data_IF_435897440398
#
_entry.id   IF_435897440398
#
_cell.length_a   1.000
_cell.length_b   1.000
_cell.length_c   1.000
_cell.angle_alpha   90.00
_cell.angle_beta   90.00
_cell.angle_gamma   90.00
#
_symmetry.space_group_name_H-M   'P 1'
#
loop_
_entity.id
_entity.type
_entity.pdbx_description
1 polymer ?
#
# COMPACT_ATOMS: atom_id res chain seq x y z
N UNK A 1 23.33 -0.62 -6.55
CA UNK A 1 22.84 -0.12 -8.11
C UNK A 1 23.52 -0.65 -9.36
N UNK A 2 23.44 -1.87 -10.17
CA UNK A 2 24.07 -1.90 -11.47
C UNK A 2 23.40 -1.09 -12.63
N UNK A 3 24.42 -0.33 -13.20
CA UNK A 3 24.10 0.53 -14.47
C UNK A 3 24.63 0.24 -15.78
N UNK A 4 23.99 0.21 -16.64
CA UNK A 4 24.75 -0.64 -17.91
C UNK A 4 24.71 0.82 -18.55
N UNK A 5 25.53 0.66 -19.78
CA UNK A 5 25.73 1.88 -20.49
C UNK A 5 26.23 1.48 -21.56
N UNK A 6 25.35 1.93 -23.07
CA UNK A 6 25.31 1.74 -24.67
C UNK A 6 25.61 2.97 -25.33
N UNK A 7 26.43 2.56 -25.91
CA UNK A 7 26.99 4.04 -26.90
C UNK A 7 26.62 3.78 -28.45
N UNK A 8 25.72 4.84 -29.27
CA UNK A 8 26.34 4.33 -30.84
C UNK A 8 26.59 6.08 -30.91
N UNK A 9 27.40 6.00 -32.27
CA UNK A 9 28.03 7.78 -32.56
C UNK A 9 27.53 8.30 -32.40
N UNK A 10 26.35 9.08 -32.44
CA UNK A 10 25.69 10.25 -31.53
C UNK A 10 24.54 10.48 -30.59
N UNK A 11 24.52 8.35 -29.93
CA UNK A 11 23.46 8.85 -28.42
C UNK A 11 23.67 8.13 -27.61
N UNK A 12 23.74 8.14 -26.34
CA UNK A 12 24.31 7.24 -25.23
C UNK A 12 23.05 7.17 -24.58
N UNK A 13 22.77 5.87 -23.59
CA UNK A 13 21.83 5.38 -23.38
C UNK A 13 22.24 4.74 -22.10
N UNK A 14 21.39 5.46 -20.82
CA UNK A 14 21.49 5.13 -19.25
C UNK A 14 20.62 4.18 -18.97
N UNK A 15 20.80 3.12 -18.49
CA UNK A 15 19.85 1.70 -18.30
C UNK A 15 20.22 1.27 -16.52
N UNK A 16 18.80 1.93 -16.01
CA UNK A 16 18.99 1.39 -13.82
C UNK A 16 17.84 0.10 -14.82
N UNK A 17 18.27 -1.00 -14.12
CA UNK A 17 17.75 -2.16 -14.18
C UNK A 17 16.52 -2.06 -13.56
N UNK A 18 15.58 -3.04 -13.77
CA UNK A 18 14.02 -3.22 -12.97
C UNK A 18 14.47 -3.33 -11.58
N UNK A 19 15.02 -4.80 -11.48
CA UNK A 19 15.49 -5.36 -10.39
C UNK A 19 15.55 -4.07 -9.21
N UNK A 20 16.85 -3.46 -9.69
CA UNK A 20 17.70 -2.50 -8.63
C UNK A 20 17.03 -1.44 -7.83
N UNK A 21 15.88 -1.25 -8.92
CA UNK A 21 14.32 -0.31 -8.54
C UNK A 21 13.27 -0.88 -7.75
N UNK A 22 12.91 -1.47 -7.79
CA UNK A 22 12.04 -2.98 -7.34
C UNK A 22 13.09 -3.27 -5.61
N UNK A 23 14.38 -3.13 -6.49
CA UNK A 23 14.88 -3.55 -4.24
C UNK A 23 14.93 -2.34 -3.70
N UNK A 24 15.28 -0.84 -4.19
CA UNK A 24 15.03 -0.05 -3.58
C UNK A 24 13.90 0.43 -2.74
N UNK A 25 12.55 -0.01 -3.82
CA UNK A 25 11.31 0.14 -3.30
C UNK A 25 10.79 -0.83 -2.22
N UNK A 26 11.27 -1.81 -1.90
CA UNK A 26 11.12 -3.13 -1.02
C UNK A 26 12.07 -2.27 0.39
N UNK A 27 12.94 -2.02 0.03
CA UNK A 27 14.23 -1.65 1.12
C UNK A 27 13.15 -0.19 1.76
N UNK A 28 12.79 0.51 0.78
CA UNK A 28 12.20 2.29 1.39
C UNK A 28 11.02 1.70 1.82
N UNK A 29 10.45 0.58 2.06
CA UNK A 29 9.10 -0.11 2.53
C UNK A 29 9.18 -0.63 3.31
N UNK A 30 10.56 -0.91 4.07
CA UNK A 30 10.36 -2.09 4.76
C UNK A 30 9.72 -1.82 6.19
N UNK A 31 9.81 -0.37 6.68
CA UNK A 31 9.54 0.23 8.07
C UNK A 31 8.17 0.62 7.95
N UNK A 32 7.45 0.68 6.92
CA UNK A 32 6.26 1.42 6.89
C UNK A 32 5.12 0.41 6.34
N UNK A 33 5.55 -0.74 5.67
CA UNK A 33 4.30 -2.09 5.58
C UNK A 33 3.89 -2.57 6.40
N UNK A 34 4.54 -2.83 7.80
CA UNK A 34 4.38 -3.41 8.81
C UNK A 34 3.68 -2.76 9.73
N UNK A 35 3.14 -1.52 9.79
CA UNK A 35 2.61 -0.40 10.08
C UNK A 35 0.92 -0.47 10.09
N UNK A 36 0.81 -1.16 8.51
CA UNK A 36 -0.54 -0.90 7.79
C UNK A 36 -1.28 -2.46 8.01
N UNK A 37 -0.37 -3.43 8.03
CA UNK A 37 -0.72 -5.16 8.19
C UNK A 37 -1.16 -5.12 9.78
N UNK A 38 -2.16 -5.51 9.98
CA UNK A 38 -2.70 -5.55 11.28
C UNK A 38 -3.05 -6.78 11.72
N UNK A 39 -2.39 -7.02 12.96
CA UNK A 39 -3.38 -8.46 13.27
C UNK A 39 -4.47 -8.23 14.21
N UNK A 40 -5.63 -9.03 14.00
CA UNK A 40 -7.00 -8.90 14.87
C UNK A 40 -7.28 -10.05 15.54
N UNK A 41 -7.80 -9.69 16.52
CA UNK A 41 -8.33 -10.50 17.39
C UNK A 41 -9.82 -10.30 17.97
N UNK A 42 -10.62 -11.38 17.88
CA UNK A 42 -12.09 -11.30 18.30
C UNK A 42 -12.45 -11.67 19.65
N UNK A 43 -13.39 -11.72 20.31
CA UNK A 43 -13.71 -11.97 21.53
C UNK A 43 -14.81 -11.70 22.15
N UNK A 44 -16.06 -12.82 22.08
CA UNK A 44 -17.72 -12.59 22.60
C UNK A 44 -18.00 -13.73 23.63
N UNK A 45 -17.44 -13.20 24.86
CA UNK A 45 -17.58 -14.02 26.15
C UNK A 45 -19.39 -13.38 26.64
N UNK A 46 -19.90 -14.86 26.91
CA UNK A 46 -21.24 -14.77 27.65
C UNK A 46 -20.92 -13.81 29.37
N UNK A 47 -22.02 -13.04 29.01
CA UNK A 47 -21.78 -12.02 30.53
C UNK A 47 -23.70 -12.21 30.67
N UNK A 48 -23.67 -11.96 32.06
CA UNK A 48 -25.17 -12.04 32.83
C UNK A 48 -26.84 -12.77 32.04
N UNK A 49 -26.79 -13.04 31.81
CA UNK A 49 -28.28 -13.67 31.59
C UNK A 49 -28.52 -13.69 29.88
N UNK A 50 -27.50 -14.52 29.55
CA UNK A 50 -27.18 -14.94 28.15
C UNK A 50 -27.10 -13.53 26.79
N UNK A 51 -26.54 -12.82 27.49
CA UNK A 51 -25.77 -11.86 26.84
C UNK A 51 -24.13 -12.03 26.17
N UNK A 52 -24.33 -11.89 25.23
CA UNK A 52 -22.60 -11.66 24.74
C UNK A 52 -21.70 -10.32 24.62
N UNK A 53 -20.85 -10.21 25.48
CA UNK A 53 -20.06 -9.07 26.10
C UNK A 53 -18.74 -9.03 24.49
N UNK A 54 -18.44 -8.03 23.79
CA UNK A 54 -17.83 -8.69 22.45
C UNK A 54 -16.65 -7.30 22.63
N UNK A 55 -15.53 -7.83 22.35
CA UNK A 55 -14.13 -6.87 22.82
C UNK A 55 -13.12 -7.37 21.61
N UNK A 56 -12.31 -6.71 21.63
CA UNK A 56 -11.36 -6.49 19.83
C UNK A 56 -10.04 -6.23 20.05
N UNK A 57 -8.98 -6.62 19.53
CA UNK A 57 -7.89 -6.36 19.61
C UNK A 57 -7.25 -5.92 18.16
N UNK A 58 -6.73 -4.52 17.96
CA UNK A 58 -5.92 -4.66 16.38
C UNK A 58 -4.77 -4.22 17.04
N UNK A 59 -3.40 -4.74 16.09
CA UNK A 59 -1.88 -4.97 16.55
C UNK A 59 -1.44 -4.70 15.09
N UNK A 60 -0.95 -3.59 14.70
CA UNK A 60 0.86 -3.60 13.62
C UNK A 60 1.56 -4.26 14.01
N UNK A 61 2.48 -4.60 12.95
CA UNK A 61 3.21 -5.03 13.24
C UNK A 61 3.63 -6.45 12.02
N UNK A 62 2.53 -7.40 11.66
CA UNK A 62 2.50 -7.83 10.87
C UNK A 62 3.41 -8.16 9.64
N UNK A 63 3.81 -8.91 8.86
CA UNK A 63 4.52 -9.23 7.33
C UNK A 63 3.79 -9.26 6.76
N UNK A 64 3.87 -8.91 5.53
CA UNK A 64 2.67 -9.41 4.48
C UNK A 64 3.72 -10.14 3.31
N UNK A 65 2.52 -11.10 2.61
CA UNK A 65 3.09 -11.73 1.53
C UNK A 65 3.87 -10.78 0.44
N UNK A 66 5.22 -10.78 0.06
CA UNK A 66 5.81 -10.40 -0.90
C UNK A 66 5.50 -11.17 -2.10
N UNK A 67 5.21 -10.77 -2.69
CA UNK A 67 5.49 -11.34 -4.39
C UNK A 67 6.03 -10.25 -5.69
N UNK A 68 7.03 -10.77 -6.15
CA UNK A 68 7.03 -10.31 -7.34
C UNK A 68 6.21 -10.64 -8.93
N UNK A 69 5.71 -9.87 -9.52
CA UNK A 69 4.88 -9.97 -10.58
C UNK A 69 5.89 -9.98 -11.72
N UNK A 70 5.40 -10.50 -12.69
CA UNK A 70 6.02 -10.31 -13.92
C UNK A 70 4.89 -9.51 -14.99
N UNK A 71 5.38 -8.90 -15.99
CA UNK A 71 4.53 -7.53 -16.82
C UNK A 71 4.71 -6.10 -15.88
N UNK A 72 3.80 -5.90 -16.22
CA UNK A 72 3.85 -3.94 -15.89
C UNK A 72 3.72 -3.93 -13.79
N UNK A 73 3.15 -4.61 -13.53
CA UNK A 73 3.42 -4.86 -11.57
C UNK A 73 4.78 -5.42 -11.44
N UNK A 74 5.37 -4.63 -10.64
CA UNK A 74 6.70 -4.92 -10.35
C UNK A 74 7.09 -5.51 -9.01
N UNK A 75 5.83 -5.27 -8.08
CA UNK A 75 5.81 -5.43 -6.51
C UNK A 75 4.85 -5.67 -6.32
N UNK A 76 3.70 -6.38 -5.41
CA UNK A 76 2.78 -6.63 -4.91
C UNK A 76 3.03 -6.99 -3.49
N UNK A 77 2.68 -6.41 -2.46
CA UNK A 77 2.24 -6.97 -0.65
C UNK A 77 0.27 -7.33 -0.91
N UNK A 78 0.94 -8.20 -0.26
CA UNK A 78 -0.87 -8.86 0.23
C UNK A 78 -0.49 -9.66 1.40
N UNK A 79 -1.35 -8.92 2.44
CA UNK A 79 -1.38 -9.64 4.12
C UNK A 79 -3.01 -9.41 4.31
N UNK A 80 -3.48 -10.81 4.85
CA UNK A 80 -4.86 -10.87 5.05
C UNK A 80 -4.91 -11.35 6.96
N UNK A 81 -5.59 -11.39 7.34
CA UNK A 81 -5.91 -11.74 9.18
C UNK A 81 -6.96 -11.31 9.23
N UNK A 82 -7.65 -12.53 9.98
CA UNK A 82 -9.41 -12.42 10.63
C UNK A 82 -9.29 -13.41 11.90
N UNK A 83 -9.73 -12.88 12.92
CA UNK A 83 -10.30 -13.77 13.84
C UNK A 83 -11.69 -13.29 14.12
N UNK A 84 -12.17 -14.90 14.70
CA UNK A 84 -14.01 -14.78 15.07
C UNK A 84 -14.00 -15.38 16.59
N UNK A 85 -14.61 -15.56 17.51
CA UNK A 85 -15.31 -15.45 18.69
C UNK A 85 -16.66 -15.95 18.66
N UNK A 86 -17.45 -16.47 19.33
CA UNK A 86 -18.94 -17.21 19.10
C UNK A 86 -19.08 -17.55 20.97
N UNK A 87 -20.33 -17.01 21.50
CA UNK A 87 -21.10 -17.37 22.45
C UNK A 87 -22.20 -18.30 22.31
N UNK A 88 -22.68 -19.17 23.24
CA UNK A 88 -23.64 -20.20 23.58
C UNK A 88 -23.20 -21.48 22.60
N UNK A 89 -24.24 -22.37 22.62
CA UNK A 89 -24.24 -23.59 21.95
C UNK A 89 -24.57 -22.91 20.37
N UNK A 90 -23.79 -23.46 19.63
CA UNK A 90 -23.44 -22.58 18.12
C UNK A 90 -23.89 -21.05 17.98
N UNK A 91 -22.73 -20.60 18.58
CA UNK A 91 -22.66 -19.37 18.80
C UNK A 91 -23.95 -18.38 18.81
N UNK A 92 -25.28 -19.57 19.31
CA UNK A 92 -26.46 -18.82 19.18
C UNK A 92 -26.96 -17.44 20.24
N UNK A 93 -26.16 -16.83 21.26
CA UNK A 93 -25.85 -15.88 22.23
C UNK A 93 -25.09 -14.93 21.34
N UNK A 94 -24.04 -14.62 20.92
CA UNK A 94 -23.69 -14.31 20.21
C UNK A 94 -22.52 -14.98 19.04
N UNK A 95 -21.99 -13.75 18.46
CA UNK A 95 -21.01 -13.84 17.57
C UNK A 95 -20.42 -12.97 17.04
N UNK A 96 -18.52 -12.85 17.41
CA UNK A 96 -18.43 -11.70 16.30
C UNK A 96 -16.74 -12.09 15.59
N UNK A 97 -16.65 -11.67 14.31
CA UNK A 97 -16.08 -11.55 13.71
C UNK A 97 -15.10 -9.80 13.46
N UNK A 98 -13.48 -9.94 13.28
CA UNK A 98 -13.24 -8.81 12.76
C UNK A 98 -11.99 -9.29 11.69
N UNK A 99 -11.84 -8.90 11.06
CA UNK A 99 -11.13 -8.70 9.30
C UNK A 99 -10.52 -7.68 9.22
N UNK A 100 -9.03 -8.36 8.55
CA UNK A 100 -8.54 -7.26 7.74
C UNK A 100 -7.95 -7.13 6.12
N UNK A 101 -7.71 -7.50 5.54
CA UNK A 101 -7.05 -7.06 4.40
C UNK A 101 -5.81 -6.01 3.68
N UNK A 102 -4.64 -6.09 3.72
CA UNK A 102 -4.11 -5.06 3.18
C UNK A 102 -3.60 -5.24 1.52
N UNK A 103 -3.52 -4.99 0.74
CA UNK A 103 -2.84 -5.14 -0.68
C UNK A 103 -2.27 -4.03 -1.47
N UNK A 104 -0.71 -3.75 -1.45
CA UNK A 104 -0.33 -2.62 -2.44
C UNK A 104 0.62 -2.98 -2.97
N UNK A 105 0.44 -2.60 -4.39
CA UNK A 105 0.81 -2.62 -6.07
C UNK A 105 1.61 -1.71 -6.40
N UNK A 106 3.23 -2.37 -7.00
CA UNK A 106 3.74 -0.96 -7.53
C UNK A 106 3.80 -1.53 -9.28
N UNK A 107 3.46 -0.34 -9.95
CA UNK A 107 3.55 -0.60 -11.34
C UNK A 107 4.29 0.36 -12.32
N UNK A 108 5.33 0.49 -12.99
CA UNK A 108 6.05 1.06 -13.89
C UNK A 108 5.37 1.05 -14.97
N UNK A 109 5.23 2.67 -15.56
CA UNK A 109 3.78 2.60 -16.35
C UNK A 109 4.48 3.89 -17.43
N UNK A 110 4.21 3.87 -18.84
CA UNK A 110 4.44 4.83 -19.59
C UNK A 110 3.36 5.58 -19.99
N UNK A 111 2.59 6.76 -18.91
CA UNK A 111 1.37 7.33 -18.93
C UNK A 111 1.56 8.33 -19.98
N UNK A 112 0.74 8.65 -21.03
CA UNK A 112 0.49 9.75 -21.55
C UNK A 112 2.45 10.31 -22.06
N UNK A 113 3.07 9.01 -22.24
CA UNK A 113 4.26 9.53 -22.92
C UNK A 113 5.32 10.47 -21.79
N UNK A 114 4.75 9.84 -20.56
CA UNK A 114 5.84 10.23 -19.44
C UNK A 114 5.86 9.36 -18.89
N UNK A 115 7.12 8.12 -17.85
CA UNK A 115 7.50 7.42 -17.49
C UNK A 115 6.88 7.93 -15.80
N UNK A 116 5.94 6.70 -15.21
CA UNK A 116 5.84 7.08 -14.26
C UNK A 116 5.43 5.48 -13.22
N UNK A 117 5.39 5.48 -11.71
CA UNK A 117 5.47 4.90 -10.93
C UNK A 117 4.39 5.09 -10.16
N UNK A 118 3.15 3.81 -10.77
CA UNK A 118 1.77 4.11 -9.66
C UNK A 118 2.23 3.10 -8.42
N UNK A 119 1.82 3.48 -7.14
CA UNK A 119 1.76 2.88 -6.46
C UNK A 119 0.28 2.80 -5.57
N UNK A 120 -0.88 1.98 -5.89
CA UNK A 120 -1.66 1.61 -5.30
C UNK A 120 -1.68 0.90 -4.12
N UNK A 121 -2.61 1.69 -2.71
CA UNK A 121 -2.78 0.96 -1.70
C UNK A 121 -3.89 0.81 -1.33
N UNK A 122 -4.46 -0.16 -0.83
CA UNK A 122 -5.65 -0.89 -0.55
C UNK A 122 -6.07 -1.46 1.00
N UNK A 123 -6.59 -1.04 2.12
CA UNK A 123 -6.63 -1.23 3.51
C UNK A 123 -8.52 -1.22 4.05
N UNK A 124 -8.81 -2.68 4.37
CA UNK A 124 -10.01 -3.01 4.71
C UNK A 124 -9.62 -3.35 6.17
N UNK A 125 -10.96 -3.03 7.40
CA UNK A 125 -10.95 -3.45 8.09
C UNK A 125 -12.40 -3.83 8.26
N UNK A 126 -12.69 -5.22 8.51
CA UNK A 126 -14.29 -5.57 8.02
C UNK A 126 -14.88 -6.60 9.54
N UNK A 127 -15.92 -6.50 9.51
CA UNK A 127 -16.86 -7.25 11.01
C UNK A 127 -17.76 -8.02 10.38
N UNK A 128 -18.21 -8.84 11.52
CA UNK A 128 -19.39 -9.95 11.33
C UNK A 128 -19.77 -10.21 12.67
N UNK A 129 -21.06 -9.26 13.04
CA UNK A 129 -21.51 -9.16 14.39
C UNK A 129 -23.09 -9.84 14.85
N UNK A 130 -23.01 -11.21 15.38
CA UNK A 130 -24.70 -11.21 15.44
C UNK A 130 -24.93 -11.74 17.19
N UNK A 131 -26.07 -11.30 17.66
CA UNK A 131 -26.13 -11.22 18.78
C UNK A 131 -27.85 -11.16 19.20
N UNK A 132 -28.69 -11.78 19.80
CA UNK A 132 -29.69 -12.19 20.32
C UNK A 132 -30.62 -11.91 18.72
N UNK A 133 -31.18 -12.72 17.79
CA UNK A 133 -31.32 -12.65 16.60
C UNK A 133 -31.09 -10.84 15.75
N UNK A 134 -30.45 -10.08 16.05
CA UNK A 134 -30.12 -9.02 15.24
C UNK A 134 -28.72 -9.52 14.23
N UNK A 135 -28.42 -9.22 13.22
CA UNK A 135 -26.82 -8.99 12.73
C UNK A 135 -26.47 -7.84 12.47
N UNK A 136 -24.66 -7.71 11.65
CA UNK A 136 -24.33 -6.31 11.12
C UNK A 136 -23.43 -6.90 10.72
N UNK A 137 -23.21 -6.45 9.83
CA UNK A 137 -21.59 -6.59 8.69
C UNK A 137 -21.55 -5.31 7.94
N UNK A 138 -19.54 -5.26 7.70
CA UNK A 138 -19.77 -4.19 6.72
C UNK A 138 -18.06 -3.94 7.29
N UNK A 139 -17.53 -3.40 5.96
CA UNK A 139 -16.40 -2.54 5.99
C UNK A 139 -16.21 -1.17 7.05
N UNK A 140 -15.71 -1.59 8.02
CA UNK A 140 -15.64 -0.55 9.26
C UNK A 140 -14.12 0.81 8.40
N UNK A 141 -13.47 -0.01 7.76
CA UNK A 141 -12.62 1.33 7.10
C UNK A 141 -12.83 0.04 5.96
N UNK A 142 -12.37 1.20 4.62
CA UNK A 142 -11.98 1.02 3.12
C UNK A 142 -11.81 2.32 2.36
N UNK A 143 -10.29 2.03 2.16
CA UNK A 143 -9.49 3.02 2.02
C UNK A 143 -8.72 2.70 0.71
N UNK A 144 -8.72 3.12 -0.64
CA UNK A 144 -7.39 3.26 -1.20
C UNK A 144 -6.63 4.32 -1.51
N UNK A 145 -5.51 4.44 -1.26
CA UNK A 145 -4.74 5.44 -1.77
C UNK A 145 -3.94 5.04 -2.79
N UNK A 146 -3.85 6.12 -4.01
CA UNK A 146 -2.98 5.83 -5.21
C UNK A 146 -1.87 6.79 -5.36
N UNK A 147 -0.60 6.61 -5.44
CA UNK A 147 -0.01 7.93 -5.11
C UNK A 147 1.12 7.27 -6.84
N UNK A 148 1.05 8.77 -7.63
CA UNK A 148 1.39 8.79 -8.84
C UNK A 148 2.93 9.39 -9.09
N UNK A 149 3.80 9.06 -9.06
CA UNK A 149 5.40 9.48 -9.22
C UNK A 149 5.57 9.35 -10.71
N UNK A 150 5.17 10.96 -11.18
CA UNK A 150 5.88 11.42 -12.65
C UNK A 150 7.62 11.28 -12.52
N UNK A 151 8.01 10.63 -13.57
CA UNK A 151 9.55 10.54 -13.90
C UNK A 151 9.83 11.69 -14.44
N UNK A 152 10.96 12.54 -14.21
CA UNK A 152 11.87 13.41 -14.60
C UNK A 152 13.24 13.77 -14.76
N UNK A 153 13.94 14.27 -15.62
CA UNK A 153 14.98 14.07 -15.89
C UNK A 153 15.71 15.22 -16.07
N UNK A 154 16.46 15.78 -15.48
CA UNK A 154 17.29 17.44 -15.49
C UNK A 154 18.23 17.18 -16.55
N UNK A 155 19.01 18.26 -17.34
CA UNK A 155 19.76 18.53 -18.10
C UNK A 155 21.54 18.15 -17.30
N UNK A 156 21.34 18.02 -15.73
CA UNK A 156 22.63 17.53 -15.34
C UNK A 156 22.25 15.99 -15.00
N UNK A 157 21.28 15.57 -15.49
CA UNK A 157 20.85 14.04 -15.28
C UNK A 157 20.29 13.39 -13.82
N UNK A 158 19.78 14.91 -13.39
CA UNK A 158 19.10 14.14 -12.02
C UNK A 158 18.17 13.60 -12.21
N UNK A 159 17.55 12.37 -12.17
CA UNK A 159 16.19 11.99 -11.84
C UNK A 159 15.43 12.18 -10.69
N UNK A 160 14.14 12.78 -11.28
CA UNK A 160 13.14 13.89 -10.17
C UNK A 160 12.18 13.18 -10.47
N UNK A 161 11.09 13.15 -9.38
CA UNK A 161 9.83 12.63 -9.22
C UNK A 161 9.00 13.68 -8.77
N UNK A 162 7.68 14.48 -9.76
CA UNK A 162 6.36 14.79 -8.60
C UNK A 162 5.64 13.67 -8.36
N UNK A 163 4.93 13.48 -7.00
CA UNK A 163 3.82 13.09 -6.66
C UNK A 163 2.80 13.57 -6.81
N UNK A 164 1.77 12.67 -7.25
CA UNK A 164 0.13 13.29 -7.41
C UNK A 164 -0.58 12.23 -6.46
N UNK A 165 -1.59 12.36 -5.41
CA UNK A 165 -1.91 11.27 -4.62
C UNK A 165 -3.55 11.63 -4.64
N UNK A 166 -4.10 10.74 -4.76
CA UNK A 166 -5.65 10.62 -4.88
C UNK A 166 -6.17 9.54 -3.91
N UNK A 167 -6.86 9.49 -2.70
CA UNK A 167 -7.80 8.86 -2.14
C UNK A 167 -8.89 8.65 -1.92
N UNK A 168 -9.48 7.41 -2.03
CA UNK A 168 -10.95 6.96 -2.14
C UNK A 168 -10.85 6.57 -0.81
N UNK A 169 -12.26 6.49 -0.14
CA UNK A 169 -13.04 6.38 0.85
C UNK A 169 -14.49 5.01 1.03
N UNK A 170 -14.19 4.37 1.05
CA UNK A 170 -15.53 3.51 0.63
C UNK A 170 -15.63 2.87 1.96
N UNK A 171 -15.61 3.13 3.10
CA UNK A 171 -16.29 2.82 4.74
C UNK A 171 -17.44 2.68 4.82
N UNK A 172 -17.91 2.02 4.91
CA UNK A 172 -19.59 2.04 5.69
C UNK A 172 -19.23 2.65 7.54
N UNK A 173 -20.13 3.69 7.48
CA UNK A 173 -20.62 3.54 8.69
C UNK A 173 -21.50 2.43 9.08
N UNK A 174 -20.94 2.10 10.63
CA UNK A 174 -21.70 0.82 11.31
C UNK A 174 -23.05 0.94 11.25
N UNK A 175 -24.10 -0.32 11.07
CA UNK A 175 -25.32 0.02 11.39
C UNK A 175 -26.10 0.42 12.30
N UNK A 176 -26.69 1.02 12.24
CA UNK A 176 -27.69 1.87 13.44
C UNK A 176 -28.02 1.12 14.69
N UNK A 177 -28.15 -0.59 14.74
CA UNK A 177 -28.26 -1.52 15.37
C UNK A 177 -27.26 -1.82 16.15
N UNK A 178 -25.88 -1.19 15.47
CA UNK A 178 -24.60 -1.49 16.58
C UNK A 178 -24.54 -1.02 17.76
N UNK A 179 -25.13 0.20 18.34
CA UNK A 179 -25.42 0.01 19.42
C UNK A 179 -25.74 -0.50 20.40
N UNK A 180 -26.31 -1.72 20.17
CA UNK A 180 -26.58 -3.02 20.84
C UNK A 180 -25.84 -3.88 20.75
N UNK A 181 -24.25 -3.98 20.29
CA UNK A 181 -23.50 -4.68 20.45
C UNK A 181 -22.49 -4.65 21.45
N UNK A 182 -22.45 -3.18 21.33
CA UNK A 182 -20.80 -2.55 21.84
C UNK A 182 -21.54 -1.57 23.05
N UNK A 183 -21.37 -1.85 24.14
CA UNK A 183 -21.67 -0.73 25.64
C UNK A 183 -21.35 0.97 25.22
N UNK A 184 -20.09 0.98 23.75
CA UNK A 184 -20.04 2.36 23.44
C UNK A 184 -19.51 2.13 21.54
N UNK A 185 -20.20 2.16 20.98
CA UNK A 185 -20.25 1.73 19.36
C UNK A 185 -19.37 3.13 18.51
N UNK A 186 -19.50 4.08 19.33
CA UNK A 186 -18.59 5.18 18.97
C UNK A 186 -16.80 5.16 19.40
N UNK A 187 -16.57 4.54 20.04
CA UNK A 187 -15.22 4.19 20.31
C UNK A 187 -14.88 2.96 19.79
N UNK A 188 -15.66 2.12 19.26
CA UNK A 188 -15.45 0.98 18.12
C UNK A 188 -15.38 1.63 16.86
N UNK A 189 -15.71 2.12 16.24
CA UNK A 189 -15.81 2.96 15.32
C UNK A 189 -14.53 4.01 15.05
N UNK A 190 -14.78 4.72 16.16
CA UNK A 190 -13.12 5.60 16.47
C UNK A 190 -11.48 4.94 16.37
N UNK A 191 -11.87 4.05 17.70
CA UNK A 191 -10.63 3.08 17.00
C UNK A 191 -10.20 2.69 15.82
N UNK A 192 -11.54 2.04 15.16
CA UNK A 192 -11.06 1.59 14.07
C UNK A 192 -10.17 2.63 13.14
N UNK A 193 -11.08 3.63 12.70
CA UNK A 193 -10.67 4.71 12.31
C UNK A 193 -9.31 5.09 12.70
N UNK A 194 -9.03 5.12 13.70
CA UNK A 194 -7.44 5.44 14.35
C UNK A 194 -6.48 4.68 13.81
N UNK A 195 -7.02 3.35 13.88
CA UNK A 195 -6.03 2.33 13.00
C UNK A 195 -5.76 2.65 11.78
N UNK A 196 -7.04 2.86 11.13
CA UNK A 196 -6.71 3.25 9.89
C UNK A 196 -6.42 4.48 8.76
N UNK A 197 -5.83 5.13 10.06
CA UNK A 197 -5.29 6.63 10.03
C UNK A 197 -3.37 6.22 9.81
N UNK A 198 -3.04 4.80 10.00
CA UNK A 198 -1.81 4.78 9.69
C UNK A 198 -1.55 4.37 8.58
N UNK A 199 -2.46 4.20 7.47
CA UNK A 199 -2.95 4.25 5.94
C UNK A 199 -2.24 5.64 5.60
N UNK A 200 -1.11 5.62 5.14
CA UNK A 200 -0.68 7.22 4.45
C UNK A 200 -0.27 7.63 3.08
N UNK A 201 -0.29 8.02 1.99
CA UNK A 201 0.38 8.43 1.38
C UNK A 201 1.83 8.17 1.12
N UNK A 202 2.34 7.07 0.05
CA UNK A 202 3.42 7.22 0.23
C UNK A 202 3.94 8.40 -0.32
N UNK A 203 3.70 9.35 -0.81
CA UNK A 203 4.54 10.67 -1.32
C UNK A 203 4.79 11.15 -0.27
N UNK A 204 4.35 11.31 1.41
CA UNK A 204 4.49 11.50 2.20
C UNK A 204 6.19 10.54 2.64
N UNK A 205 6.21 9.34 2.74
CA UNK A 205 7.49 8.58 2.44
C UNK A 205 8.37 9.19 1.87
N UNK A 206 9.51 9.56 1.89
CA UNK A 206 10.65 10.17 1.19
C UNK A 206 11.33 8.96 0.55
N UNK A 207 10.72 8.18 -0.89
CA UNK A 207 11.77 7.63 -1.45
C UNK A 207 12.27 7.98 -2.70
N UNK A 208 13.39 8.28 -1.93
CA UNK A 208 14.59 9.10 -3.16
C UNK A 208 14.79 8.62 -4.19
N UNK A 209 13.90 8.87 -5.06
CA UNK A 209 14.08 8.69 -7.03
C UNK A 209 15.15 9.41 -7.33
N UNK A 210 16.47 10.32 -6.18
CA UNK A 210 17.45 11.02 -7.04
C UNK A 210 18.89 9.72 -7.04
N UNK A 211 19.02 9.58 -8.75
CA UNK A 211 20.22 8.71 -8.70
C UNK A 211 21.04 10.29 -8.77
N UNK A 212 22.12 10.21 -7.82
CA UNK A 212 23.27 11.02 -7.76
C UNK A 212 24.60 10.15 -8.23
N UNK A 213 24.33 9.22 -9.41
CA UNK A 213 25.28 8.97 -9.96
C UNK A 213 26.02 10.43 -10.86
N UNK A 214 27.20 10.82 -10.72
CA UNK A 214 28.01 11.45 -11.22
C UNK A 214 28.42 10.84 -13.00
N UNK A 215 27.91 10.64 -13.86
CA UNK A 215 28.40 10.08 -15.14
C UNK A 215 29.60 10.94 -15.87
N UNK A 216 30.27 10.97 -16.02
CA UNK A 216 31.67 11.88 -16.50
C UNK A 216 31.68 11.06 -18.42
N UNK A 217 31.50 12.07 -18.93
CA UNK A 217 31.39 11.65 -20.32
C UNK A 217 32.53 12.12 -21.33
N UNK A 218 33.49 11.05 -21.78
CA UNK A 218 34.80 11.28 -21.96
C UNK A 218 34.19 11.70 -23.54
N UNK A 219 34.68 13.01 -23.54
CA UNK A 219 34.59 13.51 -24.92
C UNK A 219 34.32 15.54 -25.16
N UNK A 220 34.78 16.73 -25.30
CA UNK A 220 34.71 17.86 -25.16
C UNK A 220 33.00 18.38 -25.92
N UNK A 221 32.17 17.43 -25.97
CA UNK A 221 30.99 18.21 -26.23
C UNK A 221 30.15 17.72 -24.86
N UNK A 222 28.91 18.50 -24.02
CA UNK A 222 28.15 18.23 -23.39
C UNK A 222 27.41 17.94 -23.29
N UNK A 223 27.25 16.12 -23.42
CA UNK A 223 25.66 15.81 -23.24
C UNK A 223 25.06 16.00 -22.52
N UNK A 224 23.66 15.98 -22.95
CA UNK A 224 22.42 16.78 -22.19
C UNK A 224 21.43 15.55 -21.96
N UNK A 225 21.06 15.09 -21.06
CA UNK A 225 20.05 14.57 -20.81
C UNK A 225 18.53 14.88 -21.61
N UNK A 226 17.93 14.18 -22.47
CA UNK A 226 17.13 14.38 -23.41
C UNK A 226 15.60 13.56 -22.64
N UNK A 227 15.51 12.54 -22.22
CA UNK A 227 14.59 11.66 -21.68
C UNK A 227 14.76 10.87 -21.14
N UNK A 228 13.47 10.35 -20.38
CA UNK A 228 13.54 8.96 -19.56
C UNK A 228 12.31 8.19 -19.67
N UNK A 229 12.51 7.13 -19.89
CA UNK A 229 11.17 6.03 -20.47
C UNK A 229 11.25 4.94 -19.80
N UNK A 230 10.28 4.24 -19.21
CA UNK A 230 10.68 2.53 -19.18
C UNK A 230 10.53 1.39 -20.28
N UNK A 231 11.52 0.61 -20.38
CA UNK A 231 11.62 0.04 -21.30
C UNK A 231 10.51 -1.18 -21.74
N UNK A 232 10.06 -1.95 -22.54
CA UNK A 232 9.70 -3.26 -22.75
C UNK A 232 9.95 -4.70 -21.67
N UNK A 233 11.62 -4.14 -20.96
CA UNK A 233 11.38 -5.20 -20.41
C UNK A 233 11.73 -4.06 -18.73
N UNK A 234 10.92 -3.38 -18.58
CA UNK A 234 10.59 -2.14 -17.28
C UNK A 234 12.33 -1.90 -17.09
N UNK A 235 13.15 -1.90 -17.64
CA UNK A 235 14.28 -1.08 -17.10
C UNK A 235 13.85 0.48 -17.43
N UNK A 236 14.47 1.34 -16.34
CA UNK A 236 14.43 2.87 -16.66
C UNK A 236 15.26 3.50 -17.49
N UNK A 237 15.08 3.79 -19.24
CA UNK A 237 15.95 4.23 -19.47
C UNK A 237 16.41 5.74 -19.53
N UNK A 238 17.61 6.17 -19.85
CA UNK A 238 17.43 7.89 -19.81
C UNK A 238 18.18 7.69 -21.18
N UNK A 239 17.71 9.05 -22.06
CA UNK A 239 18.92 8.83 -23.28
C UNK A 239 19.57 10.19 -23.26
N UNK A 240 20.55 10.44 -24.20
CA UNK A 240 21.54 11.68 -23.63
C UNK A 240 21.86 11.80 -25.38
N UNK A 241 21.84 13.11 -25.57
CA UNK A 241 22.27 13.34 -27.03
C UNK A 241 23.44 14.94 -26.91
#
# INVERSE_FOLDING_TARGET
>A
MSTSLTWNNQNGTIVLNRDNLREFYAQSLQSYIPTVCFQVEAHCEVYQRMNCAMSYAIRPGSQPTLSEAAGGTVLSYSYSNQDHDGAGINNNIGYFMIGTTYNMNIQFINANGSPSIVITQHLVISYDIKKSFTSSSGNAFDKTIVDTYTLTVDESGILSASVDSETSDNSAPPADNMRAFFTDSDAFTGDIRRQGDALVSTGTLNIPLSNKATYSFPSGQTSTFKSVEFSDNQDLVATVA
#
